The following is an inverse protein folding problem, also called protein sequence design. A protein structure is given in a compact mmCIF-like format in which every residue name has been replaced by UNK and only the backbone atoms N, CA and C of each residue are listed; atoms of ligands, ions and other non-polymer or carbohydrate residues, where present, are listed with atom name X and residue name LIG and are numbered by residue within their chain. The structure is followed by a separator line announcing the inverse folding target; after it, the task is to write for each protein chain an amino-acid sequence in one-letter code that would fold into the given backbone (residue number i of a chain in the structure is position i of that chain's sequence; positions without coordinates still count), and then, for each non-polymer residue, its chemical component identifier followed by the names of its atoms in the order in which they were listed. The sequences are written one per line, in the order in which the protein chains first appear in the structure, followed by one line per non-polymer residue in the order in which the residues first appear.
data_IF_910728256516
#
_entry.id   IF_910728256516
#
_cell.length_a   1.000
_cell.length_b   1.000
_cell.length_c   1.000
_cell.angle_alpha   90.00
_cell.angle_beta   90.00
_cell.angle_gamma   90.00
#
_symmetry.space_group_name_H-M   'P 1'
#
loop_
_entity.id
_entity.type
_entity.pdbx_description
1 polymer ?
#
# COMPACT_ATOMS: atom_id res chain seq x y z
N UNK A 1 -3.56 1.60 12.68
CA UNK A 1 -4.69 0.93 11.57
C UNK A 1 -3.62 0.08 10.75
N UNK A 2 -3.28 -0.98 10.02
CA UNK A 2 -2.62 -1.33 9.07
C UNK A 2 -2.75 -0.72 7.78
N UNK A 3 -1.87 -0.84 7.27
CA UNK A 3 -2.12 0.17 4.99
C UNK A 3 -1.72 -0.90 4.22
N UNK A 4 -2.51 -0.92 3.10
CA UNK A 4 -2.32 -2.02 2.15
C UNK A 4 -2.44 -1.01 0.83
N UNK A 5 -1.02 -1.53 -0.15
CA UNK A 5 -1.18 -0.72 -1.30
C UNK A 5 -2.41 -1.31 -2.02
N UNK A 6 -3.25 -0.92 -2.70
CA UNK A 6 -4.15 -1.19 -3.44
C UNK A 6 -4.18 -0.56 -4.94
N UNK A 7 -4.11 -0.87 -6.23
CA UNK A 7 -3.43 -0.21 -7.47
C UNK A 7 -4.80 -0.36 -7.94
N UNK A 8 -5.74 0.01 -7.40
CA UNK A 8 -7.54 0.61 -8.44
C UNK A 8 -7.79 1.26 -7.58
N UNK A 9 -8.69 2.64 -8.32
CA UNK A 9 -9.80 3.53 -7.97
C UNK A 9 -10.14 3.00 -6.50
N UNK A 10 -10.37 4.34 -5.84
CA UNK A 10 -10.70 3.90 -4.50
C UNK A 10 -11.66 4.88 -3.82
N UNK A 11 -12.99 4.76 -4.98
CA UNK A 11 -13.95 6.10 -4.23
C UNK A 11 -15.20 6.24 -3.02
N UNK A 12 -14.78 6.90 -2.14
CA UNK A 12 -15.79 7.00 -1.31
C UNK A 12 -17.26 6.89 -1.59
N UNK A 13 -17.67 6.10 -0.39
CA UNK A 13 -18.68 5.20 -0.68
C UNK A 13 -19.24 4.24 -1.47
N UNK A 14 -18.17 3.90 -1.71
CA UNK A 14 -18.37 2.47 -2.83
C UNK A 14 -17.85 1.35 -2.35
N UNK A 15 -18.23 0.08 -2.55
CA UNK A 15 -17.73 -1.09 -1.70
C UNK A 15 -16.56 -1.61 -3.02
N UNK A 16 -15.41 -2.09 -3.04
CA UNK A 16 -14.43 -2.58 -4.10
C UNK A 16 -14.37 -4.04 -3.24
N UNK A 17 -13.95 -5.01 -4.00
CA UNK A 17 -13.39 -6.15 -4.03
C UNK A 17 -11.40 -5.80 -4.01
N UNK A 18 -10.88 -6.30 -3.31
CA UNK A 18 -10.01 -6.30 -2.91
C UNK A 18 -8.94 -7.57 -3.67
N UNK A 19 -8.16 -6.78 -4.42
CA UNK A 19 -7.09 -7.83 -5.06
C UNK A 19 -6.43 -8.97 -4.47
N UNK A 20 -6.22 -9.97 -4.65
CA UNK A 20 -5.75 -11.33 -3.97
C UNK A 20 -4.85 -11.28 -3.27
N UNK A 21 -3.76 -10.01 -3.58
CA UNK A 21 -2.26 -9.94 -2.76
C UNK A 21 -2.75 -9.14 -1.62
N UNK A 22 -3.69 -8.32 -1.71
CA UNK A 22 -4.26 -7.79 -0.34
C UNK A 22 -5.00 -8.60 0.39
N UNK A 23 -5.76 -9.88 -0.47
CA UNK A 23 -6.76 -10.48 0.58
C UNK A 23 -5.91 -10.81 1.23
N UNK A 24 -4.37 -12.15 0.90
CA UNK A 24 -3.82 -12.99 0.97
C UNK A 24 -3.27 -12.09 2.39
N UNK A 25 -2.59 -10.62 2.37
CA UNK A 25 -1.70 -9.99 3.29
C UNK A 25 -2.75 -9.66 4.68
N UNK A 26 -4.34 -9.50 4.59
CA UNK A 26 -5.21 -9.61 5.24
C UNK A 26 -5.14 -10.82 6.47
N UNK A 27 -5.11 -11.75 5.67
CA UNK A 27 -5.30 -13.32 6.19
C UNK A 27 -4.04 -13.43 7.14
N UNK A 28 -2.58 -12.96 6.73
CA UNK A 28 -1.41 -13.02 7.33
C UNK A 28 -1.48 -12.07 8.80
N UNK A 29 -1.90 -11.10 8.43
CA UNK A 29 -2.35 -9.90 9.42
C UNK A 29 -3.51 -10.18 10.27
N UNK A 30 -4.39 -11.34 10.35
CA UNK A 30 -5.36 -11.91 10.93
C UNK A 30 -6.54 -10.70 11.02
N UNK A 31 -6.38 -9.67 10.01
CA UNK A 31 -7.91 -9.19 9.85
C UNK A 31 -9.29 -9.75 9.85
N UNK A 32 -10.35 -9.08 10.41
CA UNK A 32 -11.59 -9.69 10.08
C UNK A 32 -12.51 -8.48 9.70
N UNK A 33 -13.68 -8.84 8.82
CA UNK A 33 -15.16 -7.90 8.72
C UNK A 33 -15.53 -7.12 9.62
N UNK A 34 -15.40 -5.95 9.59
CA UNK A 34 -15.82 -4.51 10.53
C UNK A 34 -14.55 -3.83 10.85
N UNK A 35 -13.08 -4.52 10.80
CA UNK A 35 -11.84 -4.28 11.03
C UNK A 35 -11.84 -2.89 9.84
N UNK A 36 -10.82 -1.77 10.54
CA UNK A 36 -10.82 -0.75 9.86
C UNK A 36 -9.06 -0.93 8.98
N UNK A 37 -9.10 0.21 8.11
CA UNK A 37 -7.67 -0.44 7.53
C UNK A 37 -7.32 1.07 6.27
N UNK A 38 -6.22 1.26 6.07
CA UNK A 38 -5.97 2.26 5.48
C UNK A 38 -5.54 1.42 3.93
N UNK A 39 -6.25 2.00 2.80
CA UNK A 39 -6.20 1.25 1.15
C UNK A 39 -5.34 3.08 0.80
N UNK A 40 -4.19 2.47 -0.43
CA UNK A 40 -3.45 3.79 -0.81
C UNK A 40 -2.95 2.90 -2.76
N UNK A 41 -3.52 4.34 -3.70
CA UNK A 41 -3.00 3.51 -4.82
C UNK A 41 -1.52 3.58 -5.61
N UNK A 42 -0.89 4.94 -4.72
CA UNK A 42 0.45 5.32 -5.31
C UNK A 42 0.23 6.94 -5.76
N UNK A 43 -1.23 7.34 -6.43
CA UNK A 43 -1.51 8.71 -6.46
C UNK A 43 -1.28 9.97 -5.31
N UNK A 44 -0.72 9.67 -4.35
CA UNK A 44 -0.97 10.31 -3.66
C UNK A 44 -2.09 10.11 -2.28
N UNK A 45 -1.75 10.69 -1.83
CA UNK A 45 -2.77 10.84 -0.05
C UNK A 45 -3.09 9.24 0.36
N UNK A 46 -4.40 9.09 0.74
CA UNK A 46 -4.29 7.56 1.87
C UNK A 46 -5.97 7.18 1.69
N UNK A 47 -6.54 6.47 1.82
CA UNK A 47 -7.85 6.10 1.90
C UNK A 47 -8.13 5.16 3.33
N UNK A 48 -9.28 5.72 4.10
CA UNK A 48 -9.68 4.93 5.20
C UNK A 48 -10.93 4.46 4.81
N UNK A 49 -10.92 3.16 4.98
CA UNK A 49 -12.17 1.83 4.30
C UNK A 49 -12.02 0.73 5.36
N UNK A 50 -13.75 0.21 5.33
CA UNK A 50 -13.70 -1.00 6.83
C UNK A 50 -13.81 -2.31 5.62
N UNK A 51 -13.18 -2.81 6.38
CA UNK A 51 -13.56 -4.41 5.54
C UNK A 51 -15.06 -4.81 5.75
N UNK A 52 -15.41 -5.20 4.39
CA UNK A 52 -17.21 -5.94 4.59
C UNK A 52 -17.59 -7.14 5.00
N UNK A 53 -16.32 -7.88 4.25
CA UNK A 53 -16.38 -9.66 3.74
C UNK A 53 -15.02 -9.98 4.14
N UNK A 54 -14.68 -11.22 4.36
CA UNK A 54 -12.79 -11.82 4.28
C UNK A 54 -13.16 -13.33 4.29
N UNK A 55 -13.13 -13.70 3.13
CA UNK A 55 -13.16 -15.33 2.37
C UNK A 55 -11.68 -15.95 2.03
N UNK A 56 -11.97 -17.07 2.19
CA UNK A 56 -10.49 -17.55 2.20
C UNK A 56 -9.60 -16.94 0.80
N UNK A 57 -9.93 -16.74 -0.11
CA UNK A 57 -9.68 -15.54 -1.60
C UNK A 57 -10.02 -14.37 -1.99
N UNK A 58 -11.09 -14.49 -1.43
CA UNK A 58 -11.69 -12.61 -1.73
C UNK A 58 -12.07 -11.83 -0.50
N UNK A 59 -11.71 -10.28 -0.40
CA UNK A 59 -12.01 -9.45 0.73
C UNK A 59 -12.52 -8.27 -0.27
N UNK A 60 -13.68 -7.79 1.04
CA UNK A 60 -14.44 -6.46 0.01
C UNK A 60 -14.18 -5.53 1.18
N UNK A 61 -13.95 -3.87 0.57
CA UNK A 61 -14.28 -3.32 1.89
C UNK A 61 -14.78 -1.79 1.30
N UNK A 62 -15.46 -1.31 2.35
CA UNK A 62 -16.53 0.09 1.95
C UNK A 62 -15.39 1.12 2.25
N UNK A 63 -15.28 2.00 0.97
CA UNK A 63 -14.02 3.25 1.03
C UNK A 63 -15.44 4.26 1.68
N UNK A 64 -14.49 4.56 3.04
CA UNK A 64 -14.96 5.68 3.94
C UNK A 64 -14.93 7.05 3.40
N UNK A 65 -13.33 7.50 3.65
CA UNK A 65 -12.80 8.73 3.53
C UNK A 65 -11.53 9.13 2.87
N UNK A 66 -11.38 9.50 1.83
CA UNK A 66 -10.07 9.59 0.96
C UNK A 66 -9.53 11.05 1.97
N UNK A 67 -7.83 10.83 2.81
CA UNK A 67 -7.52 12.03 3.34
C UNK A 67 -6.44 12.14 2.79
N UNK A 68 -6.32 13.61 2.71
CA UNK A 68 -4.86 14.10 1.51
C UNK A 68 -3.68 14.26 2.32
N UNK A 69 -3.02 13.40 2.56
CA UNK A 69 -1.71 12.42 3.79
C UNK A 69 -1.14 12.53 3.00
N UNK A 70 0.05 13.51 2.85
CA UNK A 70 1.25 12.61 1.92
C UNK A 70 2.70 12.62 2.77
N UNK A 71 3.46 11.90 2.59
CA UNK A 71 4.40 11.32 3.16
C UNK A 71 5.62 11.89 2.60
N UNK A 72 5.77 12.01 1.29
CA UNK A 72 6.54 12.39 -0.20
C UNK A 72 7.60 13.44 1.10
N UNK A 73 8.63 13.77 -0.05
CA UNK A 73 9.75 14.68 0.31
C UNK A 73 9.58 15.94 -0.51
N UNK A 74 9.69 16.95 -0.15
CA UNK A 74 9.33 18.37 -1.11
C UNK A 74 10.09 18.22 -2.36
N UNK A 75 11.14 17.56 -2.63
CA UNK A 75 12.03 17.48 -3.46
C UNK A 75 12.15 15.92 -3.91
N UNK A 76 12.92 15.75 -5.41
CA UNK A 76 12.76 14.33 -5.93
C UNK A 76 14.08 14.14 -5.70
N UNK A 77 14.46 12.77 -5.40
CA UNK A 77 15.84 12.17 -5.81
C UNK A 77 16.18 10.89 -6.45
N UNK A 78 16.46 10.96 -7.24
CA UNK A 78 16.77 9.50 -7.86
C UNK A 78 18.14 8.41 -7.55
N UNK A 79 18.16 7.64 -6.81
CA UNK A 79 19.66 6.64 -6.49
C UNK A 79 19.72 5.82 -7.66
N UNK A 80 21.24 6.36 -8.13
CA UNK A 80 21.21 5.61 -9.10
C UNK A 80 22.52 4.60 -8.62
N UNK A 81 22.22 3.36 -8.34
CA UNK A 81 22.92 2.35 -7.81
C UNK A 81 23.37 1.11 -8.86
N UNK A 82 24.45 0.82 -8.36
CA UNK A 82 25.47 -0.13 -9.16
C UNK A 82 25.12 -1.50 -8.36
N UNK A 83 25.05 -2.22 -9.32
CA UNK A 83 24.30 -4.24 -8.63
C UNK A 83 25.16 -4.51 -7.84
N UNK A 84 24.65 -4.55 -6.83
CA UNK A 84 25.87 -5.09 -5.48
C UNK A 84 25.87 -6.52 -5.42
N UNK A 85 26.74 -7.31 -5.14
CA UNK A 85 27.10 -8.61 -5.11
C UNK A 85 25.93 -9.26 -3.43
N UNK A 86 25.17 -10.48 -4.06
CA UNK A 86 24.33 -11.08 -3.32
C UNK A 86 23.20 -10.42 -3.02
N UNK A 87 22.75 -10.29 -1.52
CA UNK A 87 21.09 -10.18 -1.47
C UNK A 87 21.26 -8.61 -1.02
N UNK A 88 22.22 -8.11 -1.40
CA UNK A 88 22.26 -6.39 -0.96
C UNK A 88 21.49 -5.42 -1.52
N UNK A 89 21.01 -5.86 -2.70
CA UNK A 89 19.83 -5.22 -3.57
C UNK A 89 18.54 -4.86 -2.88
N UNK A 90 18.82 -5.64 -1.87
CA UNK A 90 16.64 -5.71 -1.12
C UNK A 90 16.83 -4.73 0.25
N UNK A 91 17.38 -5.21 0.45
CA UNK A 91 18.26 -3.95 1.51
C UNK A 91 18.08 -2.59 1.06
N UNK A 92 18.86 -2.13 -0.11
CA UNK A 92 19.08 -0.85 -0.47
C UNK A 92 17.99 -0.01 -1.35
N UNK A 93 16.70 -1.60 -1.96
CA UNK A 93 15.63 -1.06 -2.35
C UNK A 93 14.31 -0.66 -1.13
N UNK A 94 14.48 -1.29 0.04
CA UNK A 94 14.02 -1.00 1.22
C UNK A 94 14.23 0.28 1.57
N UNK A 95 15.74 0.48 1.86
CA UNK A 95 16.00 1.81 2.65
C UNK A 95 16.04 3.06 1.63
N UNK A 96 15.95 2.86 0.58
CA UNK A 96 15.78 4.07 -0.22
C UNK A 96 14.33 4.57 -0.47
N UNK A 97 13.00 3.45 -0.38
CA UNK A 97 12.34 3.78 -0.70
C UNK A 97 11.55 4.25 1.37
N UNK A 98 12.33 4.00 2.18
CA UNK A 98 12.23 4.38 3.24
C UNK A 98 12.30 6.26 3.56
N UNK A 99 13.85 6.34 3.15
CA UNK A 99 13.89 8.01 2.96
C UNK A 99 13.68 8.74 2.20
N UNK A 100 12.37 8.37 0.86
CA UNK A 100 12.02 9.05 0.08
C UNK A 100 12.40 8.98 -1.21
N UNK A 101 12.83 8.40 -1.71
CA UNK A 101 13.63 7.98 -2.97
C UNK A 101 12.26 8.04 -3.98
N UNK A 102 12.25 8.74 -5.07
CA UNK A 102 11.43 8.57 -6.26
C UNK A 102 11.37 7.83 -7.31
N UNK A 103 12.87 7.72 -7.25
CA UNK A 103 13.16 6.42 -8.20
C UNK A 103 14.60 5.86 -7.82
N UNK A 104 15.01 4.58 -8.44
CA UNK A 104 15.91 3.90 -8.28
C UNK A 104 16.49 3.10 -9.91
N UNK A 105 17.53 3.90 -10.17
CA UNK A 105 18.22 3.40 -11.07
C UNK A 105 19.12 2.22 -11.00
N UNK A 106 18.96 0.80 -11.19
CA UNK A 106 20.22 0.09 -11.43
C UNK A 106 20.74 0.11 -12.23
#
# INVERSE_FOLDING_TARGET
MPRFHCPQPLVPGSIVDLPDAVAHHLHVVRQQSGDELVLFNGDGGQVRARLVDIGKRRASAEILVHEAIDVELPFRVTLAQGLPEGNKMDWIVEKAVELGAAAIQP
#
